data_IF_358716877241
#
_entry.id   IF_358716877241
#
_cell.length_a   1.000
_cell.length_b   1.000
_cell.length_c   1.000
_cell.angle_alpha   90.00
_cell.angle_beta   90.00
_cell.angle_gamma   90.00
#
_symmetry.space_group_name_H-M   'P 1'
#
loop_
_entity.id
_entity.type
_entity.pdbx_description
1 polymer ?
#
# COMPACT_ATOMS: atom_id res chain seq x y z
N UNK A 1 -8.93 -3.38 -5.89
CA UNK A 1 -8.21 -4.48 -6.66
C UNK A 1 -9.57 -5.72 -6.58
N UNK A 2 -10.58 -5.50 -5.85
CA UNK A 2 -11.00 -6.03 -5.72
C UNK A 2 -12.60 -5.89 -7.00
N UNK A 3 -12.94 -4.69 -7.51
CA UNK A 3 -13.49 -4.25 -8.13
C UNK A 3 -12.75 -5.05 -9.94
N UNK A 4 -11.87 -4.70 -9.85
CA UNK A 4 -10.98 -5.25 -11.07
C UNK A 4 -11.36 -6.59 -11.41
N UNK A 5 -11.12 -7.30 -10.09
CA UNK A 5 -11.65 -8.85 -10.82
C UNK A 5 -12.82 -9.03 -10.92
N UNK A 6 -13.67 -8.29 -10.26
CA UNK A 6 -15.48 -8.85 -10.53
C UNK A 6 -15.71 -8.12 -11.59
N UNK A 7 -15.09 -7.37 -12.51
CA UNK A 7 -15.25 -7.13 -13.51
C UNK A 7 -14.91 -8.25 -15.04
N UNK A 8 -14.10 -8.98 -14.32
CA UNK A 8 -13.44 -10.19 -15.51
C UNK A 8 -14.25 -11.37 -14.96
N UNK A 9 -15.38 -12.13 -15.70
CA UNK A 9 -16.33 -13.24 -15.46
C UNK A 9 -15.73 -14.24 -15.58
N UNK A 10 -14.77 -14.48 -13.92
CA UNK A 10 -13.58 -15.38 -13.36
C UNK A 10 -14.38 -16.09 -12.16
N UNK A 11 -15.27 -15.85 -11.76
CA UNK A 11 -16.15 -16.17 -10.78
C UNK A 11 -17.11 -17.03 -10.55
N UNK A 12 -17.44 -17.96 -11.49
CA UNK A 12 -18.30 -19.12 -12.29
C UNK A 12 -18.26 -20.30 -10.92
N UNK A 13 -17.33 -20.33 -10.31
CA UNK A 13 -16.64 -21.92 -9.78
C UNK A 13 -17.77 -21.95 -8.14
N UNK A 14 -18.63 -22.20 -7.60
CA UNK A 14 -19.24 -21.80 -6.25
C UNK A 14 -17.83 -22.08 -5.48
N UNK A 15 -17.05 -22.45 -5.40
CA UNK A 15 -15.52 -22.60 -4.84
C UNK A 15 -14.74 -21.17 -4.48
N UNK A 16 -15.01 -20.54 -5.52
CA UNK A 16 -14.22 -19.37 -5.90
C UNK A 16 -14.85 -18.30 -5.06
N UNK A 17 -16.22 -18.30 -5.45
CA UNK A 17 -16.97 -17.66 -4.33
C UNK A 17 -17.46 -17.37 -3.48
N UNK A 18 -17.01 -18.92 -2.36
CA UNK A 18 -16.80 -19.58 -0.59
C UNK A 18 -15.62 -18.28 -0.15
N UNK A 19 -14.17 -18.60 -0.97
CA UNK A 19 -13.28 -17.91 -0.94
C UNK A 19 -13.30 -16.53 -0.91
N UNK A 20 -13.65 -15.95 -1.97
CA UNK A 20 -14.62 -14.70 -1.77
C UNK A 20 -15.16 -13.63 -1.15
N UNK A 21 -15.95 -14.87 -0.29
CA UNK A 21 -17.04 -14.37 0.25
C UNK A 21 -16.07 -14.22 1.66
N UNK A 22 -14.84 -15.20 2.55
CA UNK A 22 -13.94 -15.26 3.08
C UNK A 22 -13.69 -13.78 3.19
N UNK A 23 -12.73 -13.34 1.92
CA UNK A 23 -11.99 -12.12 1.78
C UNK A 23 -12.66 -11.19 2.58
N UNK A 24 -14.04 -11.11 1.92
CA UNK A 24 -15.08 -9.92 2.22
C UNK A 24 -15.97 -9.77 3.01
N UNK A 25 -15.47 -10.69 4.64
CA UNK A 25 -15.74 -10.37 6.04
C UNK A 25 -14.96 -10.01 6.76
N UNK A 26 -14.27 -8.99 6.35
CA UNK A 26 -12.97 -8.73 7.12
C UNK A 26 -13.45 -7.15 7.22
N UNK A 27 -14.78 -6.83 7.86
CA UNK A 27 -15.20 -5.54 7.82
C UNK A 27 -13.79 -4.90 8.96
N UNK A 28 -13.25 -4.31 8.36
CA UNK A 28 -12.49 -2.82 9.08
C UNK A 28 -13.49 -2.30 9.78
N UNK A 29 -13.67 -2.31 11.67
CA UNK A 29 -13.84 -1.54 12.15
C UNK A 29 -13.32 -0.21 11.69
N UNK A 30 -13.72 0.70 10.82
CA UNK A 30 -12.67 1.92 10.53
C UNK A 30 -12.34 2.69 12.03
N UNK A 31 -10.87 3.00 12.38
CA UNK A 31 -10.71 3.59 12.82
C UNK A 31 -10.77 5.49 12.33
N UNK A 32 -11.30 5.82 13.42
CA UNK A 32 -11.64 7.66 12.51
C UNK A 32 -10.70 8.32 12.29
N UNK A 33 -9.85 8.78 11.05
CA UNK A 33 -8.95 9.41 10.58
C UNK A 33 -8.96 10.24 11.57
N UNK A 34 -7.33 10.52 12.21
CA UNK A 34 -7.27 11.31 12.86
C UNK A 34 -6.41 12.60 12.05
N UNK A 35 -7.20 13.67 12.13
CA UNK A 35 -6.92 14.94 11.54
C UNK A 35 -5.02 15.25 11.95
N UNK A 36 -4.31 15.67 10.82
CA UNK A 36 -2.66 16.02 10.81
C UNK A 36 -2.52 17.67 11.15
N UNK A 37 -2.24 17.73 12.15
CA UNK A 37 -1.81 19.58 12.35
C UNK A 37 -1.16 20.01 11.26
N UNK A 38 -1.54 21.74 10.61
CA UNK A 38 -1.21 22.39 9.86
C UNK A 38 0.64 22.52 10.24
N UNK A 39 1.18 21.79 11.50
CA UNK A 39 1.80 22.75 12.22
C UNK A 39 2.89 21.24 11.31
N UNK A 40 3.91 21.63 10.95
CA UNK A 40 4.79 20.01 10.61
C UNK A 40 5.49 19.16 11.99
N UNK A 41 6.14 20.14 12.70
CA UNK A 41 6.71 19.49 13.42
C UNK A 41 5.68 19.20 14.62
N UNK A 42 4.67 19.71 14.59
CA UNK A 42 3.79 18.89 15.56
C UNK A 42 3.11 16.97 15.18
N UNK A 43 3.54 17.23 13.93
CA UNK A 43 3.21 15.91 12.96
C UNK A 43 4.47 14.81 13.70
N UNK A 44 5.81 15.22 13.19
CA UNK A 44 6.88 14.52 13.18
C UNK A 44 7.06 14.24 14.85
N UNK A 45 6.47 15.12 15.77
CA UNK A 45 6.72 14.86 16.96
C UNK A 45 5.49 13.30 17.32
N UNK A 46 4.61 13.79 17.05
CA UNK A 46 3.49 12.69 17.30
C UNK A 46 4.04 11.04 16.51
N UNK A 47 4.85 11.26 15.36
CA UNK A 47 5.23 10.19 15.08
C UNK A 47 6.87 9.22 15.76
N UNK A 48 6.97 10.00 17.01
CA UNK A 48 8.24 10.20 17.48
C UNK A 48 9.19 10.29 16.70
N UNK A 49 9.51 11.31 15.68
CA UNK A 49 10.51 11.60 15.29
C UNK A 49 11.10 13.11 15.52
N UNK A 50 12.28 13.09 15.57
CA UNK A 50 13.26 14.56 15.71
C UNK A 50 12.85 15.35 14.58
N UNK A 51 12.77 16.71 15.33
CA UNK A 51 12.76 17.89 14.17
C UNK A 51 14.21 17.94 13.65
N UNK A 52 14.36 18.21 12.54
CA UNK A 52 15.20 18.67 11.50
C UNK A 52 15.23 19.87 11.13
N UNK A 53 15.72 21.09 11.32
CA UNK A 53 15.47 22.34 10.52
C UNK A 53 15.45 22.02 9.00
N UNK A 54 15.89 21.60 8.51
CA UNK A 54 16.29 21.29 6.93
C UNK A 54 15.44 20.06 6.49
N UNK A 55 14.70 19.22 7.41
CA UNK A 55 13.69 19.04 6.57
C UNK A 55 12.05 19.50 7.17
N UNK A 56 12.01 20.60 7.62
CA UNK A 56 10.77 21.56 7.98
C UNK A 56 11.59 22.64 6.76
N UNK A 57 12.62 23.05 6.55
CA UNK A 57 12.25 24.28 5.28
C UNK A 57 11.93 23.31 4.20
N UNK A 58 12.54 21.93 3.87
CA UNK A 58 12.17 21.04 2.84
C UNK A 58 10.44 21.24 2.50
N UNK A 59 9.88 20.82 3.72
CA UNK A 59 8.40 20.25 4.27
C UNK A 59 7.72 21.23 3.11
N UNK A 60 8.00 22.95 3.90
CA UNK A 60 7.27 24.38 3.83
C UNK A 60 7.45 24.86 2.09
N UNK A 61 8.56 24.04 1.74
CA UNK A 61 8.72 25.06 0.79
C UNK A 61 7.82 23.31 -0.93
N UNK A 62 7.66 22.22 -0.05
CA UNK A 62 6.77 21.19 -0.47
C UNK A 62 5.49 21.77 -0.75
N UNK A 63 5.05 22.55 0.71
CA UNK A 63 3.71 22.95 0.73
C UNK A 63 3.69 23.93 -0.04
N UNK A 64 3.95 24.99 0.09
CA UNK A 64 3.88 26.14 -0.83
C UNK A 64 3.59 25.61 -2.36
N UNK A 65 4.30 25.22 -2.79
CA UNK A 65 4.10 24.02 -4.55
C UNK A 65 3.12 23.73 -4.54
N UNK A 66 2.73 22.85 -3.75
CA UNK A 66 1.04 22.49 -3.46
C UNK A 66 0.18 23.17 -3.33
N UNK A 67 0.24 24.42 -2.93
CA UNK A 67 -0.48 24.87 -3.22
C UNK A 67 -1.09 25.90 -3.75
N UNK A 68 -0.04 26.35 -5.17
CA UNK A 68 0.03 26.77 -5.80
C UNK A 68 -0.20 26.04 -7.57
N UNK A 69 -0.40 24.81 -7.15
CA UNK A 69 -1.23 23.68 -8.02
C UNK A 69 -0.19 23.90 -9.02
N UNK A 70 1.31 23.24 -8.86
CA UNK A 70 2.54 23.52 -10.13
C UNK A 70 3.29 22.08 -9.72
N UNK A 71 3.30 21.81 -10.89
CA UNK A 71 4.25 20.69 -11.59
C UNK A 71 6.03 21.30 -11.34
N UNK A 72 6.57 20.27 -10.07
CA UNK A 72 7.80 21.20 -9.51
C UNK A 72 8.84 20.10 -9.40
N UNK A 73 9.71 20.57 -10.01
CA UNK A 73 11.04 19.47 -9.29
C UNK A 73 11.77 19.82 -7.92
N UNK A 74 12.34 19.09 -7.14
CA UNK A 74 12.74 19.67 -5.53
C UNK A 74 13.65 18.10 -5.81
N UNK A 75 15.07 19.04 -5.94
CA UNK A 75 16.56 18.15 -5.01
C UNK A 75 16.54 18.06 -3.57
N UNK A 76 17.14 16.75 -3.02
CA UNK A 76 17.13 17.24 -1.54
C UNK A 76 18.14 15.92 -1.08
N UNK A 77 19.02 16.49 -0.26
CA UNK A 77 20.34 15.21 0.03
C UNK A 77 19.70 14.06 0.30
N UNK A 78 20.43 13.06 0.54
CA UNK A 78 19.76 11.61 1.16
C UNK A 78 19.68 12.14 2.21
N UNK A 79 19.13 11.29 3.53
CA UNK A 79 19.17 10.70 4.56
C UNK A 79 18.50 12.63 5.30
N UNK A 80 17.95 13.27 4.48
CA UNK A 80 17.19 14.66 5.01
C UNK A 80 15.35 14.26 5.41
N UNK A 81 14.89 12.98 5.58
CA UNK A 81 13.88 12.74 5.91
C UNK A 81 12.42 13.52 4.81
N UNK A 82 13.36 13.07 3.22
CA UNK A 82 12.19 13.82 2.43
C UNK A 82 10.74 12.80 2.28
N UNK A 83 10.58 11.22 2.60
CA UNK A 83 9.67 10.88 2.52
C UNK A 83 8.62 11.48 3.59
N UNK A 84 8.99 12.00 4.63
CA UNK A 84 7.83 12.96 5.38
C UNK A 84 7.44 13.71 5.04
N UNK A 85 8.66 15.13 4.62
CA UNK A 85 8.82 15.54 4.55
C UNK A 85 8.12 16.41 3.02
N UNK A 86 7.56 15.65 1.85
CA UNK A 86 6.62 15.66 1.27
C UNK A 86 4.86 14.78 1.43
N UNK A 87 5.33 14.08 2.65
CA UNK A 87 3.61 13.28 2.27
C UNK A 87 3.07 14.41 3.50
N UNK A 88 3.50 14.46 4.69
CA UNK A 88 2.72 15.04 5.46
C UNK A 88 2.12 16.42 5.18
N UNK A 89 2.58 17.31 4.18
CA UNK A 89 2.49 18.41 3.43
C UNK A 89 1.07 18.37 2.51
N UNK A 90 1.63 16.81 1.86
CA UNK A 90 0.54 16.70 0.74
C UNK A 90 -0.67 16.12 1.61
N UNK A 91 -0.42 15.60 2.49
CA UNK A 91 -1.64 15.39 3.66
C UNK A 91 -2.78 15.95 4.12
N UNK A 92 -1.93 17.24 4.24
CA UNK A 92 -2.78 18.21 5.26
C UNK A 92 -3.43 19.48 4.14
N UNK A 93 -3.09 18.65 2.58
CA UNK A 93 -4.20 19.79 1.69
C UNK A 93 -5.46 19.72 1.98
N UNK A 94 -6.79 20.24 1.91
CA UNK A 94 -7.95 20.26 1.90
C UNK A 94 -8.91 19.49 0.50
N UNK A 95 -8.05 18.34 0.01
CA UNK A 95 -8.30 17.76 -1.51
C UNK A 95 -9.17 16.48 -0.93
N UNK A 96 -10.28 16.56 -1.69
CA UNK A 96 -11.25 15.42 -1.62
C UNK A 96 -10.30 13.82 -2.64
N UNK A 97 -9.08 14.18 -3.56
CA UNK A 97 -8.36 13.43 -4.40
C UNK A 97 -7.41 12.78 -3.04
N UNK A 98 -7.16 11.27 -3.27
CA UNK A 98 -6.32 10.94 -3.00
C UNK A 98 -4.51 11.40 -3.30
N UNK A 99 -3.74 11.11 -2.69
CA UNK A 99 -2.53 11.15 -3.29
C UNK A 99 -1.86 10.21 -3.79
N UNK A 100 -1.31 9.88 -4.81
CA UNK A 100 -0.67 8.92 -5.04
C UNK A 100 1.05 9.31 -5.12
N UNK A 101 1.62 8.38 -4.44
CA UNK A 101 3.17 8.03 -4.45
C UNK A 101 3.75 7.21 -5.68
N UNK A 102 4.66 7.54 -6.83
CA UNK A 102 5.40 6.54 -7.42
C UNK A 102 6.62 6.47 -7.12
N UNK A 103 6.87 5.61 -6.71
CA UNK A 103 8.68 5.28 -6.72
C UNK A 103 8.97 3.73 -7.65
N UNK A 104 10.57 4.15 -8.02
CA UNK A 104 10.91 3.62 -8.89
C UNK A 104 11.19 1.96 -9.00
N UNK A 105 11.22 2.11 -7.88
CA UNK A 105 11.69 0.39 -6.97
C UNK A 105 10.53 -0.13 -6.62
N UNK A 106 10.36 -1.51 -6.64
CA UNK A 106 9.54 -2.50 -5.33
C UNK A 106 10.54 -1.86 -4.25
N UNK A 107 11.53 -2.21 -4.44
CA UNK A 107 12.25 -1.77 -2.73
C UNK A 107 11.70 -0.50 -2.07
N UNK A 108 11.57 0.44 -2.57
CA UNK A 108 11.34 2.16 -2.31
C UNK A 108 10.24 2.16 -1.89
N UNK A 109 9.18 1.49 -2.70
CA UNK A 109 7.49 1.28 -2.33
C UNK A 109 7.55 0.18 -1.04
N UNK A 110 8.30 -0.83 -0.78
CA UNK A 110 8.83 -1.68 0.25
C UNK A 110 8.58 -1.14 1.68
N UNK A 111 9.82 -0.36 1.44
CA UNK A 111 10.48 0.65 2.68
C UNK A 111 9.94 1.59 2.69
N UNK A 112 8.77 2.11 1.80
CA UNK A 112 7.42 3.19 2.21
C UNK A 112 6.21 2.80 2.85
N UNK A 113 5.98 1.37 2.20
CA UNK A 113 4.65 0.98 3.37
C UNK A 113 5.35 0.77 4.73
N UNK A 114 6.30 -0.08 4.99
CA UNK A 114 6.61 -0.64 6.05
C UNK A 114 7.07 0.29 7.47
N UNK A 115 8.19 0.85 6.65
CA UNK A 115 8.05 2.17 7.62
C UNK A 115 7.63 3.18 7.65
N UNK A 116 7.59 4.06 6.85
CA UNK A 116 6.53 5.30 6.71
C UNK A 116 5.51 4.96 6.94
N UNK A 117 4.39 4.57 6.30
CA UNK A 117 3.24 3.83 5.86
C UNK A 117 2.82 3.11 7.34
N UNK A 118 3.47 2.52 7.34
CA UNK A 118 2.98 1.77 8.80
C UNK A 118 3.08 2.84 9.94
N UNK A 119 3.96 3.42 10.45
CA UNK A 119 3.70 4.62 11.35
C UNK A 119 2.46 5.77 11.05
N UNK A 120 2.24 6.14 9.80
CA UNK A 120 1.15 6.78 9.47
C UNK A 120 -0.36 6.33 9.69
N UNK A 121 -0.37 4.93 9.30
CA UNK A 121 -1.59 4.34 9.94
C UNK A 121 -1.85 4.20 11.37
N UNK A 122 -0.74 4.04 11.93
CA UNK A 122 -0.86 3.45 12.99
C UNK A 122 -1.20 5.07 14.26
N UNK A 123 -0.59 5.53 13.92
CA UNK A 123 -0.76 7.45 14.70
C UNK A 123 -2.09 7.65 13.84
N UNK A 124 -2.18 8.41 12.70
CA UNK A 124 -2.80 8.89 11.95
C UNK A 124 -4.15 8.27 11.21
N UNK A 125 -4.89 6.59 11.59
CA UNK A 125 -5.31 5.99 10.91
C UNK A 125 -5.56 6.66 9.23
N UNK A 126 -4.50 5.85 8.96
CA UNK A 126 -4.89 6.58 7.44
C UNK A 126 -4.99 5.39 6.66
N UNK A 127 -5.70 5.41 5.88
CA UNK A 127 -5.77 3.94 4.54
C UNK A 127 -4.91 4.63 3.58
N UNK A 128 -3.45 3.62 2.89
CA UNK A 128 -2.28 3.46 2.48
C UNK A 128 -2.80 1.90 2.08
N UNK A 129 -2.72 2.33 0.88
CA UNK A 129 -2.16 1.00 -0.16
C UNK A 129 -1.63 0.48 -0.89
N UNK A 130 -0.78 -0.52 -1.32
CA UNK A 130 0.32 -0.02 -2.40
C UNK A 130 0.08 -0.53 -3.68
N UNK A 131 -0.04 -0.24 -4.87
CA UNK A 131 -0.14 -0.75 -5.85
C UNK A 131 1.13 -1.09 -6.87
N UNK A 132 1.30 -2.40 -6.75
CA UNK A 132 2.51 -2.82 -8.12
C UNK A 132 2.31 -3.21 -9.34
N UNK A 133 2.85 -3.71 -10.40
CA UNK A 133 2.68 -3.83 -11.56
C UNK A 133 1.83 -5.44 -11.65
N UNK A 134 0.82 -5.58 -12.86
CA UNK A 134 0.31 -6.82 -12.37
C UNK A 134 0.98 -8.21 -12.41
N UNK A 135 1.98 -7.78 -12.64
CA UNK A 135 3.12 -9.46 -12.53
C UNK A 135 3.59 -9.85 -11.63
N UNK A 136 2.72 -8.44 -10.11
CA UNK A 136 3.45 -9.19 -8.85
C UNK A 136 2.36 -9.86 -8.47
N UNK A 137 0.94 -10.03 -8.94
CA UNK A 137 0.01 -10.60 -8.30
C UNK A 137 -0.16 -11.59 -8.85
N UNK A 138 -1.06 -12.52 -8.18
CA UNK A 138 -1.55 -14.20 -7.91
C UNK A 138 -2.48 -13.91 -9.50
N UNK A 139 -2.24 -14.60 -10.11
CA UNK A 139 -3.23 -14.58 -11.42
C UNK A 139 -4.53 -15.47 -10.89
N UNK A 140 -5.27 -16.04 -10.52
CA UNK A 140 -6.30 -16.74 -9.91
C UNK A 140 -6.70 -17.52 -11.24
N UNK A 141 -7.24 -17.45 -11.79
CA UNK A 141 -7.50 -17.99 -13.21
C UNK A 141 -6.26 -18.65 -13.57
N UNK A 142 -5.59 -18.29 -14.04
CA UNK A 142 -4.03 -19.25 -14.35
C UNK A 142 -3.73 -20.20 -13.19
N UNK A 143 -3.52 -19.72 -11.94
CA UNK A 143 -3.63 -20.69 -10.81
C UNK A 143 -4.54 -21.55 -10.61
N UNK A 144 -5.71 -21.20 -10.79
CA UNK A 144 -7.07 -22.33 -11.32
C UNK A 144 -6.84 -23.71 -12.36
N UNK A 145 -6.38 -23.09 -13.34
CA UNK A 145 -5.91 -24.39 -14.16
C UNK A 145 -5.21 -24.96 -13.86
N UNK A 146 -3.96 -24.55 -12.98
CA UNK A 146 -2.70 -25.27 -12.96
C UNK A 146 -3.22 -26.30 -11.51
N UNK A 147 -4.34 -25.80 -10.72
CA UNK A 147 -4.44 -26.61 -9.40
C UNK A 147 -5.14 -28.22 -10.27
N UNK A 148 -5.93 -27.93 -11.10
CA UNK A 148 -6.32 -28.95 -11.88
C UNK A 148 -5.67 -30.10 -12.60
N UNK A 149 -4.37 -29.48 -12.58
CA UNK A 149 -3.65 -30.64 -13.56
C UNK A 149 -3.11 -31.62 -12.67
N UNK A 150 -3.24 -32.89 -12.90
CA UNK A 150 -2.34 -34.01 -12.10
C UNK A 150 -0.91 -34.00 -12.35
N UNK A 151 -0.32 -33.81 -10.97
CA UNK A 151 0.94 -33.47 -11.13
C UNK A 151 1.56 -34.61 -10.58
N UNK A 152 2.80 -35.07 -10.57
CA UNK A 152 3.48 -35.95 -10.76
C UNK A 152 4.66 -35.40 -9.38
N UNK A 153 5.38 -34.24 -9.52
CA UNK A 153 5.75 -33.78 -8.99
C UNK A 153 5.68 -32.94 -7.62
N UNK A 154 5.80 -34.27 -6.12
CA UNK A 154 5.54 -33.50 -4.50
C UNK A 154 6.21 -32.03 -4.74
N UNK A 155 7.06 -31.85 -5.00
CA UNK A 155 7.36 -30.49 -4.33
C UNK A 155 6.49 -29.33 -4.81
N UNK A 156 5.93 -29.69 -6.38
CA UNK A 156 5.03 -28.77 -7.17
C UNK A 156 3.84 -29.21 -6.41
N UNK A 157 3.40 -30.07 -6.32
CA UNK A 157 1.83 -30.19 -5.31
C UNK A 157 2.06 -29.72 -3.92
N UNK A 158 3.23 -29.56 -3.13
CA UNK A 158 3.37 -28.52 -1.81
C UNK A 158 3.20 -27.71 -1.83
N UNK A 159 3.86 -27.16 -3.11
CA UNK A 159 3.82 -25.59 -3.77
C UNK A 159 2.73 -25.03 -3.76
N UNK A 160 1.70 -25.98 -4.42
CA UNK A 160 0.32 -25.85 -4.64
C UNK A 160 -0.92 -25.41 -3.60
N UNK A 161 -0.61 -26.75 -2.28
CA UNK A 161 -1.22 -26.67 -1.36
C UNK A 161 -0.52 -25.39 -0.69
N UNK A 162 1.28 -25.18 -0.65
CA UNK A 162 1.23 -23.11 0.26
C UNK A 162 0.68 -22.24 -0.42
N UNK A 163 0.07 -22.18 -1.80
CA UNK A 163 -0.15 -21.49 -2.46
C UNK A 163 -1.77 -21.24 -2.01
N UNK A 164 -2.52 -22.14 -1.90
CA UNK A 164 -3.84 -22.44 -1.42
C UNK A 164 -3.85 -22.13 0.12
N UNK A 165 -3.24 -22.13 0.93
CA UNK A 165 -3.15 -21.66 2.53
C UNK A 165 -2.97 -20.33 2.29
N UNK A 166 -1.90 -19.77 1.78
CA UNK A 166 -1.60 -18.12 1.33
C UNK A 166 -2.79 -17.49 1.14
N UNK A 167 -3.73 -18.07 -0.22
CA UNK A 167 -4.69 -17.41 -0.38
C UNK A 167 -5.93 -17.04 0.59
N UNK A 168 -6.00 -18.28 1.40
CA UNK A 168 -6.56 -17.61 3.13
C UNK A 168 -6.26 -16.66 3.89
N UNK A 169 -5.30 -16.41 3.97
CA UNK A 169 -4.31 -15.33 4.61
C UNK A 169 -4.24 -13.63 4.00
N UNK A 170 -3.89 -13.84 2.52
CA UNK A 170 -3.81 -12.68 1.59
C UNK A 170 -4.84 -12.06 1.86
N UNK A 171 -4.02 -10.62 2.12
CA UNK A 171 -5.39 -9.35 1.61
C UNK A 171 -5.22 -8.97 0.35
N UNK A 172 -4.45 -8.58 -0.23
CA UNK A 172 -3.56 -8.03 -1.44
C UNK A 172 -3.77 -8.82 -2.65
N UNK A 173 -3.19 -10.65 -2.85
CA UNK A 173 -2.57 -11.62 -3.40
C UNK A 173 -1.19 -11.07 -4.43
N UNK A 174 -0.66 -10.33 -3.57
CA UNK A 174 0.81 -9.81 -3.72
C UNK A 174 1.71 -10.85 -3.47
N UNK A 175 2.64 -11.49 -4.14
CA UNK A 175 3.20 -12.69 -4.36
C UNK A 175 4.52 -12.37 -3.42
N UNK A 176 4.81 -11.06 -3.17
CA UNK A 176 5.76 -10.58 -2.07
C UNK A 176 5.32 -10.55 -0.95
N UNK A 177 4.15 -11.47 -0.75
CA UNK A 177 3.72 -11.88 1.14
C UNK A 177 4.16 -13.32 0.76
N UNK A 178 4.77 -14.41 0.05
CA UNK A 178 4.93 -15.52 0.15
C UNK A 178 6.67 -15.27 0.92
N UNK A 179 6.59 -15.18 1.88
CA UNK A 179 7.48 -15.39 2.24
C UNK A 179 8.55 -16.81 2.11
#
# INVERSE_FOLDING_TARGET
>A
IVEVYQQQSLLSSPDLMELHGLFLKKESKGLVPRKLSKDFAKNISLLGLEERPQQMEFAEKVEQLLEEDQTSFIQAQTGLGKTYGYLLPALNLESQAGILVSGPTKILQNQIMQEEGQRLKEVFHMEIHSLKGPQNYLKLDAFHRVLHRTESNRLFTRFKMQLLIWLTETETGDLDEIG
#
